data_IF_957253270507
#
_entry.id   IF_957253270507
#
_cell.length_a   1.000
_cell.length_b   1.000
_cell.length_c   1.000
_cell.angle_alpha   90.00
_cell.angle_beta   90.00
_cell.angle_gamma   90.00
#
_symmetry.space_group_name_H-M   'P 1'
#
loop_
_entity.id
_entity.type
_entity.pdbx_description
1 polymer ?
#
# COMPACT_ATOMS: atom_id res chain seq x y z
N UNK A 1 -0.51 -23.53 11.84
CA UNK A 1 -0.75 -23.23 10.71
C UNK A 1 -2.67 -23.81 10.65
N UNK A 2 -3.57 -23.22 10.44
CA UNK A 2 -5.11 -23.80 10.38
C UNK A 2 -5.02 -24.05 8.59
N UNK A 3 -5.09 -25.12 8.28
CA UNK A 3 -5.02 -25.42 6.82
C UNK A 3 -6.72 -24.85 6.34
N UNK A 4 -7.51 -24.51 6.70
CA UNK A 4 -8.60 -24.05 6.06
C UNK A 4 -8.40 -22.42 6.04
N UNK A 5 -7.25 -21.66 6.77
CA UNK A 5 -7.31 -20.56 6.60
C UNK A 5 -5.63 -20.34 6.09
N UNK A 6 -4.88 -20.68 5.06
CA UNK A 6 -3.63 -20.14 4.85
C UNK A 6 -3.14 -18.77 4.78
N UNK A 7 -2.13 -18.58 5.54
CA UNK A 7 -1.38 -16.91 5.20
C UNK A 7 -1.11 -16.75 4.40
N UNK A 8 -1.69 -15.72 4.03
CA UNK A 8 -0.38 -15.12 2.72
C UNK A 8 0.90 -15.19 2.35
N UNK A 9 1.41 -15.22 1.34
CA UNK A 9 2.45 -15.34 0.95
C UNK A 9 3.45 -13.71 0.39
N UNK A 10 4.52 -13.52 1.83
CA UNK A 10 5.29 -12.33 0.96
C UNK A 10 6.68 -12.37 0.95
N UNK A 11 7.23 -12.32 -0.04
CA UNK A 11 8.49 -12.56 -0.33
C UNK A 11 9.62 -11.16 -1.37
N UNK A 12 10.50 -11.49 -1.01
CA UNK A 12 10.96 -10.63 -1.88
C UNK A 12 11.77 -11.14 -3.39
N UNK A 13 11.65 -10.90 -4.17
CA UNK A 13 11.75 -11.30 -5.86
C UNK A 13 12.67 -10.68 -6.76
N UNK A 14 12.55 -10.76 -7.98
CA UNK A 14 13.19 -9.54 -8.74
C UNK A 14 12.45 -9.81 -9.76
N UNK A 15 11.97 -8.77 -10.54
CA UNK A 15 10.85 -8.45 -12.08
C UNK A 15 11.08 -7.48 -12.96
N UNK A 16 10.97 -7.93 -14.08
CA UNK A 16 11.11 -6.31 -14.89
C UNK A 16 10.04 -5.47 -14.74
N UNK A 17 10.35 -4.18 -14.08
CA UNK A 17 10.18 -3.11 -14.05
C UNK A 17 10.37 -2.09 -14.90
N UNK A 18 9.39 -2.00 -15.68
CA UNK A 18 9.71 -1.25 -17.37
C UNK A 18 10.71 -1.89 -18.23
N UNK A 19 11.60 -1.81 -18.22
CA UNK A 19 13.00 -2.55 -19.04
C UNK A 19 14.14 -2.92 -18.68
N UNK A 20 14.03 -2.63 -17.02
CA UNK A 20 15.08 -3.15 -16.01
C UNK A 20 14.51 -4.17 -15.03
N UNK A 21 15.17 -4.71 -14.86
CA UNK A 21 15.23 -6.14 -13.36
C UNK A 21 15.76 -5.32 -12.07
N UNK A 22 14.43 -5.29 -11.60
CA UNK A 22 14.55 -4.49 -9.96
C UNK A 22 13.60 -5.38 -9.32
N UNK A 23 14.45 -5.52 -7.47
CA UNK A 23 13.83 -5.76 -6.83
C UNK A 23 12.56 -5.41 -5.99
N UNK A 24 11.63 -6.63 -5.96
CA UNK A 24 10.19 -6.46 -5.74
C UNK A 24 9.64 -7.29 -4.63
N UNK A 25 8.75 -6.65 -3.79
CA UNK A 25 8.11 -7.66 -2.91
C UNK A 25 6.86 -7.97 -3.42
N UNK A 26 7.01 -9.33 -3.50
CA UNK A 26 5.24 -10.18 -4.16
C UNK A 26 4.78 -10.64 -2.62
N UNK A 27 3.05 -9.91 -2.59
CA UNK A 27 2.07 -10.84 -2.14
C UNK A 27 1.49 -11.47 -2.96
N UNK A 28 1.17 -12.49 -2.31
CA UNK A 28 0.20 -14.27 -3.01
C UNK A 28 -0.60 -14.59 -2.20
N UNK A 29 -1.96 -14.89 -2.21
CA UNK A 29 -2.86 -15.62 -1.30
C UNK A 29 -3.99 -16.08 -2.61
N UNK A 30 -4.47 -17.28 -2.27
CA UNK A 30 -5.38 -17.86 -2.84
C UNK A 30 -6.30 -18.71 -1.47
N UNK A 31 -7.37 -18.19 -1.63
CA UNK A 31 -7.81 -18.53 -0.08
C UNK A 31 -9.04 -17.66 -0.61
N UNK A 32 -10.09 -18.62 0.25
CA UNK A 32 -11.95 -18.54 0.40
C UNK A 32 -11.73 -17.67 1.64
N UNK A 33 -11.18 -16.96 2.75
CA UNK A 33 -11.53 -16.30 3.83
C UNK A 33 -10.66 -15.16 3.47
N UNK A 34 -10.65 -13.84 4.30
CA UNK A 34 -9.98 -12.89 4.17
C UNK A 34 -8.61 -13.06 5.21
N UNK A 35 -7.97 -12.45 4.79
CA UNK A 35 -6.45 -12.30 5.82
C UNK A 35 -5.41 -10.81 4.85
N UNK A 36 -4.73 -10.65 6.02
CA UNK A 36 -3.83 -9.83 5.70
C UNK A 36 -2.34 -9.99 5.45
N UNK A 37 -1.35 -9.74 4.54
CA UNK A 37 0.12 -10.19 4.69
C UNK A 37 0.89 -8.99 4.06
N UNK A 38 2.05 -8.42 4.98
CA UNK A 38 2.76 -7.61 4.63
C UNK A 38 4.22 -7.11 5.42
N UNK A 39 4.66 -6.15 4.87
CA UNK A 39 5.97 -5.75 5.77
C UNK A 39 6.35 -4.45 6.41
N UNK A 40 7.20 -4.13 7.20
CA UNK A 40 7.03 -3.51 8.23
C UNK A 40 8.50 -2.80 7.78
N UNK A 41 8.60 -1.72 7.80
CA UNK A 41 10.04 -1.21 7.78
C UNK A 41 10.14 0.10 8.80
N UNK A 42 10.85 -0.35 9.86
CA UNK A 42 10.65 1.14 11.02
C UNK A 42 12.07 1.89 10.18
N UNK A 43 11.75 3.38 10.75
CA UNK A 43 12.19 4.90 10.14
C UNK A 43 12.90 5.29 11.40
N UNK A 44 11.82 5.77 12.21
CA UNK A 44 12.11 6.57 13.37
C UNK A 44 13.06 7.50 12.88
N UNK A 45 12.21 8.35 12.04
CA UNK A 45 13.11 9.92 11.26
C UNK A 45 12.44 11.14 11.95
N UNK A 46 13.04 12.04 12.49
CA UNK A 46 12.23 13.43 12.34
C UNK A 46 12.45 14.35 11.16
N UNK A 47 11.43 14.69 11.11
CA UNK A 47 11.50 15.15 9.72
C UNK A 47 11.00 16.63 9.74
N UNK A 48 10.22 17.50 10.85
CA UNK A 48 10.18 18.82 11.46
C UNK A 48 11.01 19.52 10.48
N UNK A 49 12.01 19.50 10.05
CA UNK A 49 12.84 20.53 9.30
C UNK A 49 12.53 20.38 7.67
N UNK A 50 11.47 19.74 7.38
CA UNK A 50 11.89 19.42 5.93
C UNK A 50 10.61 20.29 5.63
N UNK A 51 10.83 20.56 4.34
CA UNK A 51 9.82 21.28 3.53
C UNK A 51 8.58 20.56 3.08
N UNK A 52 9.25 19.32 2.48
CA UNK A 52 8.34 17.97 1.81
C UNK A 52 8.61 16.96 1.69
N UNK A 53 8.04 15.85 2.14
CA UNK A 53 7.79 14.58 2.38
C UNK A 53 6.50 14.00 1.00
N UNK A 54 7.54 13.29 0.63
CA UNK A 54 6.59 12.04 -0.91
C UNK A 54 7.25 10.78 -0.76
N UNK A 55 6.35 9.69 -0.57
CA UNK A 55 6.12 8.56 -1.00
C UNK A 55 5.99 8.03 -2.40
N UNK A 56 7.04 7.25 -2.97
CA UNK A 56 7.44 7.04 -4.54
C UNK A 56 7.21 5.67 -4.39
N UNK A 57 6.60 5.24 -5.35
CA UNK A 57 6.52 3.67 -5.53
C UNK A 57 6.16 3.26 -6.90
N UNK A 58 6.47 1.75 -7.46
CA UNK A 58 5.75 1.47 -8.10
C UNK A 58 4.69 -0.35 -7.71
N UNK A 59 4.05 0.02 -8.51
CA UNK A 59 2.89 -0.92 -8.07
C UNK A 59 1.99 -1.53 -9.13
N UNK A 60 2.32 -3.47 -9.03
CA UNK A 60 1.68 -4.04 -10.41
C UNK A 60 1.01 -5.09 -9.76
N UNK A 61 -0.38 -5.22 -9.98
CA UNK A 61 -1.73 -6.37 -9.62
C UNK A 61 -2.06 -7.08 -10.80
N UNK A 62 -1.43 -8.09 -10.65
CA UNK A 62 -1.28 -9.07 -11.71
C UNK A 62 -3.26 -9.91 -11.37
N UNK A 63 -3.15 -10.23 -10.38
CA UNK A 63 -4.88 -10.39 -10.44
C UNK A 63 -5.10 -10.06 -8.52
N UNK A 64 -6.53 -9.62 -8.66
CA UNK A 64 -7.27 -9.25 -7.28
C UNK A 64 -8.85 -10.35 -7.80
N UNK A 65 -9.37 -11.03 -6.90
CA UNK A 65 -10.28 -12.09 -6.87
C UNK A 65 -11.42 -12.12 -6.22
N UNK A 66 -11.94 -11.25 -6.13
CA UNK A 66 -13.75 -11.96 -5.75
C UNK A 66 -14.25 -11.27 -6.28
N UNK A 67 -15.36 -12.30 -7.05
CA UNK A 67 -15.81 -11.71 -8.44
C UNK A 67 -17.21 -10.53 -7.63
N UNK A 68 -17.31 -9.57 -7.84
CA UNK A 68 -18.42 -8.44 -7.44
C UNK A 68 -17.50 -7.65 -6.64
N UNK A 69 -16.83 -8.02 -5.73
CA UNK A 69 -16.09 -6.89 -4.71
C UNK A 69 -15.01 -6.86 -4.86
N UNK A 70 -14.55 -5.86 -6.01
CA UNK A 70 -12.87 -5.78 -6.41
C UNK A 70 -13.44 -4.27 -5.15
N UNK A 71 -11.74 -3.68 -5.15
CA UNK A 71 -11.64 -2.35 -4.73
C UNK A 71 -11.11 -2.39 -3.31
N UNK A 72 -10.92 -1.30 -2.96
CA UNK A 72 -10.05 -1.16 -1.38
C UNK A 72 -11.74 -0.66 -0.86
N UNK A 73 -12.24 -1.45 -0.24
CA UNK A 73 -13.71 -1.13 0.13
C UNK A 73 -13.66 -1.18 2.05
N UNK A 74 -15.20 -1.13 2.35
CA UNK A 74 -14.97 -0.69 3.92
C UNK A 74 -14.29 -1.74 4.62
N UNK A 75 -13.13 -0.68 5.95
CA UNK A 75 -12.17 -1.82 6.47
C UNK A 75 -11.09 -2.16 5.88
N UNK A 76 -10.79 -1.50 4.25
CA UNK A 76 -9.50 -1.98 3.63
C UNK A 76 -9.71 -3.10 2.84
N UNK A 77 -10.59 -4.28 2.88
CA UNK A 77 -11.12 -5.52 2.71
C UNK A 77 -10.70 -5.65 0.51
N UNK A 78 -10.16 -6.46 0.15
CA UNK A 78 -9.95 -6.56 -1.26
C UNK A 78 -9.15 -5.88 -1.78
N UNK A 79 -8.06 -5.09 -0.92
CA UNK A 79 -7.08 -4.04 -1.45
C UNK A 79 -5.53 -4.63 -2.02
N UNK A 80 -5.63 -4.88 -2.79
CA UNK A 80 -4.24 -6.16 -2.92
C UNK A 80 -2.64 -5.36 -2.65
N UNK A 81 -2.42 -4.04 -3.08
CA UNK A 81 -1.77 -3.56 -1.83
C UNK A 81 -2.30 -2.31 -1.33
N UNK A 82 -1.11 -2.45 -0.05
CA UNK A 82 -1.58 -1.32 0.67
C UNK A 82 -0.56 -0.40 1.50
N UNK A 83 -0.19 0.94 0.73
CA UNK A 83 1.25 1.75 1.56
C UNK A 83 0.66 2.22 2.73
N UNK A 84 0.91 1.89 4.06
CA UNK A 84 0.90 2.79 5.10
C UNK A 84 2.06 3.47 5.84
N UNK A 85 1.60 4.82 6.04
CA UNK A 85 2.57 5.55 6.91
C UNK A 85 2.80 5.76 8.11
N UNK A 86 2.90 5.02 9.37
CA UNK A 86 2.77 5.44 10.50
C UNK A 86 3.41 6.78 11.13
N UNK A 87 2.66 7.98 11.64
CA UNK A 87 3.78 8.73 12.17
C UNK A 87 2.83 9.50 13.21
N UNK A 88 4.17 10.62 14.11
CA UNK A 88 3.57 11.30 14.92
C UNK A 88 3.09 12.96 14.15
N UNK A 89 1.97 13.52 14.37
CA UNK A 89 2.24 15.03 13.99
C UNK A 89 2.56 16.18 14.96
N UNK A 90 3.02 17.19 14.12
CA UNK A 90 3.21 18.14 14.77
C UNK A 90 2.94 18.73 15.95
N UNK A 91 1.33 18.01 16.75
CA UNK A 91 1.18 18.10 18.19
C UNK A 91 0.97 17.09 18.79
N UNK A 92 1.79 16.33 18.45
CA UNK A 92 2.48 15.05 19.09
C UNK A 92 0.99 13.69 19.33
N UNK A 93 0.50 13.93 18.55
CA UNK A 93 -0.38 12.03 18.05
C UNK A 93 0.10 11.43 17.02
N UNK A 94 -0.40 10.36 17.04
CA UNK A 94 0.13 9.58 16.50
C UNK A 94 -1.22 9.11 15.64
N UNK A 95 -0.67 8.88 13.87
CA UNK A 95 -1.47 9.17 12.62
C UNK A 95 -1.18 8.74 12.06
N UNK A 96 -1.90 7.85 10.94
CA UNK A 96 -1.56 6.87 9.86
C UNK A 96 -1.88 7.70 8.52
N UNK A 97 -1.39 7.76 7.25
CA UNK A 97 -1.39 7.99 5.96
C UNK A 97 -1.84 6.52 5.34
N UNK A 98 -2.48 6.42 4.85
CA UNK A 98 -3.09 5.29 3.77
C UNK A 98 -3.12 5.61 2.60
N UNK A 99 -2.95 5.11 1.41
CA UNK A 99 -3.03 4.78 0.11
C UNK A 99 -2.62 3.12 -0.60
N UNK A 100 -4.18 2.85 -1.34
CA UNK A 100 -4.10 1.58 -1.70
C UNK A 100 -4.73 1.74 -3.21
N UNK A 101 -4.58 0.21 -3.71
CA UNK A 101 -4.68 0.24 -5.09
C UNK A 101 -4.80 -1.30 -5.48
N UNK A 102 -6.20 -0.96 -6.62
CA UNK A 102 -7.15 -2.12 -6.53
C UNK A 102 -6.85 -2.47 -8.02
N UNK A 103 -7.56 -3.14 -8.84
CA UNK A 103 -7.80 -3.61 -9.86
C UNK A 103 -8.98 -4.15 -10.63
N UNK A 104 -9.40 -4.98 -9.77
CA UNK A 104 -11.17 -5.11 -9.76
C UNK A 104 -12.31 -4.29 -9.63
N UNK A 105 -13.43 -4.76 -10.99
CA UNK A 105 -14.47 -3.38 -10.44
C UNK A 105 -14.82 -4.01 -8.99
N UNK A 106 -15.42 -2.86 -8.48
CA UNK A 106 -16.18 -3.32 -7.07
C UNK A 106 -17.95 -2.68 -7.51
N UNK A 107 -18.27 -3.64 -6.20
CA UNK A 107 -19.98 -3.48 -6.34
C UNK A 107 -20.47 -2.38 -6.38
N UNK A 108 -21.67 -1.93 -6.93
CA UNK A 108 -22.47 -1.21 -7.44
C UNK A 108 -22.92 -0.28 -5.96
N UNK A 109 -22.68 -1.17 -4.72
CA UNK A 109 -22.91 -0.52 -3.27
C UNK A 109 -21.56 -0.55 -2.19
N UNK A 110 -20.65 -0.95 -3.31
CA UNK A 110 -19.40 -1.08 -2.56
C UNK A 110 -18.53 0.49 -1.75
N UNK A 111 -18.28 0.08 -0.49
CA UNK A 111 -18.30 1.39 -0.08
C UNK A 111 -16.51 2.20 -0.49
N UNK A 112 -15.84 2.47 -1.33
CA UNK A 112 -14.25 2.44 -1.75
C UNK A 112 -13.83 3.66 -1.07
N UNK A 113 -12.66 3.51 -0.01
CA UNK A 113 -11.95 4.13 0.83
C UNK A 113 -11.77 5.01 -0.64
N UNK A 114 -11.86 6.73 0.13
CA UNK A 114 -11.27 7.35 -0.67
C UNK A 114 -9.79 8.06 -0.40
N UNK A 115 -9.10 7.11 0.02
CA UNK A 115 -7.03 6.75 -0.26
C UNK A 115 -7.04 5.51 -0.96
N UNK A 116 -7.74 5.22 -2.14
CA UNK A 116 -7.98 4.17 -2.77
C UNK A 116 -7.73 4.52 -4.20
N UNK A 117 -7.00 3.95 -5.25
CA UNK A 117 -7.37 3.89 -6.70
C UNK A 117 -7.33 2.99 -7.21
N UNK A 118 -7.94 2.57 -8.31
CA UNK A 118 -7.98 1.70 -9.75
C UNK A 118 -6.81 2.05 -10.36
N UNK A 119 -5.98 0.76 -10.44
CA UNK A 119 -4.83 0.27 -11.80
C UNK A 119 -5.49 -0.59 -12.75
N UNK A 120 -4.88 -0.49 -13.74
CA UNK A 120 -4.64 -1.84 -15.04
C UNK A 120 -3.94 -3.01 -14.18
N UNK A 121 -4.81 -4.41 -14.60
CA UNK A 121 -4.33 -5.44 -13.97
C UNK A 121 -3.01 -5.92 -14.58
N UNK A 122 -2.09 -6.09 -14.41
CA UNK A 122 -0.62 -6.97 -15.28
C UNK A 122 0.30 -5.69 -15.53
N UNK A 123 -0.04 -4.82 -15.12
CA UNK A 123 0.87 -3.18 -15.60
C UNK A 123 1.32 -2.72 -14.75
N UNK A 124 2.71 -2.44 -14.66
CA UNK A 124 3.22 -1.49 -13.41
C UNK A 124 2.97 -0.15 -13.38
N UNK A 125 2.32 0.36 -12.36
CA UNK A 125 1.45 1.24 -12.22
C UNK A 125 2.70 2.31 -11.65
N UNK A 126 3.31 3.16 -11.68
CA UNK A 126 4.37 4.56 -11.18
C UNK A 126 3.40 5.27 -9.80
N UNK A 127 3.78 5.63 -9.25
CA UNK A 127 2.95 6.31 -8.06
C UNK A 127 3.54 7.19 -7.19
N UNK A 128 3.39 8.69 -7.15
CA UNK A 128 3.64 9.52 -5.93
C UNK A 128 2.38 10.01 -5.01
N UNK A 129 2.89 10.08 -4.09
CA UNK A 129 2.12 11.06 -2.90
C UNK A 129 1.84 12.27 -3.08
N UNK A 130 2.38 13.27 -3.79
CA UNK A 130 2.78 14.47 -3.83
C UNK A 130 3.31 14.86 -2.56
N UNK A 131 3.03 16.16 -1.83
CA UNK A 131 3.86 16.41 -0.69
C UNK A 131 3.03 16.11 0.57
N UNK A 132 3.19 15.35 1.31
CA UNK A 132 2.53 15.15 2.58
C UNK A 132 2.68 16.26 3.20
N UNK A 133 3.40 16.87 3.48
CA UNK A 133 3.08 18.36 4.46
C UNK A 133 2.40 19.24 4.86
N UNK A 134 2.16 18.86 2.80
CA UNK A 134 0.95 19.93 2.26
C UNK A 134 -0.55 19.04 2.74
N UNK A 135 -0.35 18.62 2.27
CA UNK A 135 -2.08 17.24 2.20
C UNK A 135 -2.03 16.99 3.69
N UNK A 136 -1.51 16.60 4.27
CA UNK A 136 -1.88 16.39 5.47
C UNK A 136 -2.49 17.82 6.37
N UNK A 137 -2.25 18.84 5.80
CA UNK A 137 -3.06 20.35 6.41
C UNK A 137 -2.10 20.75 8.05
N UNK A 138 -3.21 20.31 8.42
CA UNK A 138 -2.70 20.70 10.48
C UNK A 138 -2.46 20.05 11.02
N UNK A 139 -2.11 18.64 10.00
CA UNK A 139 -1.27 17.43 11.30
C UNK A 139 -0.55 16.60 10.39
N UNK A 140 0.72 17.94 9.82
CA UNK A 140 1.83 17.14 9.14
C UNK A 140 2.71 16.20 9.92
N UNK A 141 3.25 15.47 9.30
CA UNK A 141 4.29 14.62 10.30
C UNK A 141 5.51 15.50 10.49
N UNK A 142 5.61 15.28 12.41
CA UNK A 142 6.96 15.31 12.69
C UNK A 142 7.73 14.51 12.80
N UNK A 143 7.48 12.96 13.20
CA UNK A 143 8.24 11.86 13.14
C UNK A 143 7.40 10.76 12.11
N UNK A 144 8.29 10.25 11.30
CA UNK A 144 8.06 9.19 10.90
C UNK A 144 8.36 8.04 11.42
N UNK A 145 7.38 7.12 11.70
CA UNK A 145 8.08 6.31 12.64
C UNK A 145 8.24 4.40 11.88
N UNK A 146 7.26 4.60 10.55
CA UNK A 146 7.30 3.24 9.97
C UNK A 146 6.56 3.26 8.98
N UNK A 147 6.71 2.58 7.42
CA UNK A 147 6.27 2.12 6.08
C UNK A 147 6.17 1.01 6.04
N UNK A 148 5.14 0.65 6.32
CA UNK A 148 4.01 -0.62 5.85
C UNK A 148 3.43 -1.05 4.30
N UNK A 149 4.01 -2.12 4.25
CA UNK A 149 3.14 -2.59 2.74
C UNK A 149 2.78 -3.59 3.06
N UNK A 150 1.20 -3.51 2.31
CA UNK A 150 1.07 -4.92 2.91
C UNK A 150 -0.69 -5.38 2.24
N UNK A 151 -0.37 -6.62 1.84
CA UNK A 151 -2.43 -6.85 0.96
C UNK A 151 -3.36 -7.15 2.04
N UNK A 152 -4.61 -6.89 1.35
CA UNK A 152 -5.73 -7.08 2.16
C UNK A 152 -6.96 -7.48 1.01
N UNK A 153 -7.24 -9.57 1.92
CA UNK A 153 -8.27 -9.77 0.76
C UNK A 153 -8.58 -11.56 1.28
N UNK A 154 -9.12 -11.89 0.46
CA UNK A 154 -9.43 -13.64 -0.10
C UNK A 154 -8.21 -14.04 -0.93
N UNK A 155 -8.08 -13.44 -2.24
CA UNK A 155 -7.33 -13.93 -3.32
C UNK A 155 -6.68 -13.03 -3.96
N UNK A 156 -5.13 -12.68 -3.61
CA UNK A 156 -4.83 -11.62 -4.96
C UNK A 156 -3.17 -12.39 -5.16
N UNK A 157 -2.74 -11.60 -6.12
CA UNK A 157 -1.20 -11.45 -6.75
C UNK A 157 -0.97 -10.50 -7.21
N UNK A 158 0.14 -9.66 -6.20
CA UNK A 158 0.61 -8.20 -6.78
C UNK A 158 2.40 -8.39 -6.51
N UNK A 159 2.68 -7.04 -6.63
CA UNK A 159 4.56 -6.81 -6.30
C UNK A 159 4.44 -5.15 -6.06
N UNK A 160 4.98 -5.02 -5.47
CA UNK A 160 5.39 -3.70 -4.93
C UNK A 160 7.27 -3.57 -5.23
N UNK A 161 7.19 -2.85 -6.09
CA UNK A 161 8.75 -1.86 -6.21
C UNK A 161 9.01 -0.51 -5.96
N UNK A 162 10.53 -0.02 -5.67
CA UNK A 162 10.54 1.17 -5.67
C UNK A 162 9.97 2.33 -4.48
N UNK A 163 9.95 1.45 -3.29
CA UNK A 163 9.43 1.79 -2.14
C UNK A 163 10.45 3.18 -1.89
N UNK A 164 10.05 4.41 -1.94
CA UNK A 164 10.78 5.62 -1.80
C UNK A 164 10.57 6.42 -0.63
N UNK A 165 10.70 6.66 0.52
CA UNK A 165 9.86 8.11 0.99
C UNK A 165 11.34 8.98 1.25
N UNK A 166 11.05 10.35 0.23
CA UNK A 166 11.87 11.29 -0.37
C UNK A 166 11.49 12.56 0.75
N UNK A 167 12.09 13.43 1.43
CA UNK A 167 12.56 14.15 2.06
C UNK A 167 13.52 15.50 1.64
N UNK A 168 12.58 17.18 1.73
CA UNK A 168 13.58 18.48 1.27
C UNK A 168 13.76 19.13 2.30
N UNK A 169 14.34 19.58 2.66
CA UNK A 169 14.70 20.89 3.29
C UNK A 169 14.30 22.45 2.45
#
# INVERSE_FOLDING_TARGET
>A
TDPERPPGQVQVATALVGNEERAVVEFHRDAVNHAEVGITQRIDYDVRDFSSLELHTAVNIVSQNILGFGGCGYLGSECPVIVRIDYRDIHGADRQWLHGFYTGDPAEDWDLKAWSEKVDAGTWQPYSSGNLMDELGDAPPALVQSVTIYASGHSFDAMVAEVELLAQE
#
